data_IF_171792443070
#
_entry.id   IF_171792443070
#
_cell.length_a   1.000
_cell.length_b   1.000
_cell.length_c   1.000
_cell.angle_alpha   90.00
_cell.angle_beta   90.00
_cell.angle_gamma   90.00
#
_symmetry.space_group_name_H-M   'P 1'
#
loop_
_entity.id
_entity.type
_entity.pdbx_description
1 polymer ?
#
# COMPACT_ATOMS: atom_id res chain seq x y z
N UNK A 1 -61.41 -21.04 72.52
CA UNK A 1 -60.12 -22.02 72.44
C UNK A 1 -58.85 -21.33 71.81
N UNK A 2 -57.76 -20.74 72.83
CA UNK A 2 -56.65 -21.11 73.15
C UNK A 2 -55.50 -21.17 72.36
N UNK A 3 -54.74 -20.58 71.95
CA UNK A 3 -52.93 -20.14 72.92
C UNK A 3 -52.07 -20.87 71.93
N UNK A 4 -51.68 -20.39 71.48
CA UNK A 4 -50.23 -19.29 71.88
C UNK A 4 -49.32 -19.16 71.27
N UNK A 5 -48.59 -17.78 71.96
CA UNK A 5 -47.02 -18.00 72.33
C UNK A 5 -46.19 -18.66 71.33
N UNK A 6 -45.06 -18.31 70.98
CA UNK A 6 -43.97 -17.69 71.77
C UNK A 6 -42.85 -17.03 71.06
N UNK A 7 -42.37 -16.25 70.87
CA UNK A 7 -41.27 -15.09 71.01
C UNK A 7 -39.91 -16.26 71.08
N UNK A 8 -39.23 -15.78 69.73
CA UNK A 8 -37.57 -15.48 70.13
C UNK A 8 -36.98 -14.64 69.44
N UNK A 9 -36.48 -13.62 70.16
CA UNK A 9 -35.25 -12.85 69.54
C UNK A 9 -34.00 -13.52 69.13
N UNK A 10 -33.04 -12.95 68.23
CA UNK A 10 -32.07 -12.65 68.00
C UNK A 10 -30.92 -13.65 66.66
N UNK A 11 -30.33 -12.71 66.23
CA UNK A 11 -29.18 -11.91 66.67
C UNK A 11 -28.72 -11.79 65.86
N UNK A 12 -28.22 -10.60 65.29
CA UNK A 12 -27.24 -9.80 64.46
C UNK A 12 -26.13 -10.94 64.19
N UNK A 13 -25.12 -10.86 63.25
CA UNK A 13 -24.04 -10.59 63.04
C UNK A 13 -23.44 -11.53 61.49
N UNK A 14 -23.58 -10.52 60.81
CA UNK A 14 -22.02 -10.03 60.00
C UNK A 14 -21.51 -10.95 59.51
N UNK A 15 -21.01 -10.97 57.98
CA UNK A 15 -20.07 -10.74 57.33
C UNK A 15 -20.81 -10.32 55.93
N UNK A 16 -19.40 -9.19 55.71
CA UNK A 16 -18.48 -9.28 55.14
C UNK A 16 -18.59 -9.94 53.57
N UNK A 17 -18.83 -8.79 52.79
CA UNK A 17 -17.91 -8.68 51.86
C UNK A 17 -17.33 -9.82 50.49
N UNK A 18 -17.68 -9.74 49.80
CA UNK A 18 -16.87 -10.37 48.66
C UNK A 18 -17.42 -9.50 47.52
N UNK A 19 -16.31 -8.16 47.51
CA UNK A 19 -15.90 -7.35 46.30
C UNK A 19 -15.48 -8.27 45.12
N UNK A 20 -16.29 -8.68 44.62
CA UNK A 20 -16.05 -9.80 42.94
C UNK A 20 -15.00 -8.64 42.72
N UNK A 21 -13.85 -8.27 42.30
CA UNK A 21 -13.21 -7.46 41.54
C UNK A 21 -13.41 -8.15 40.29
N UNK A 22 -14.29 -8.16 38.88
CA UNK A 22 -14.01 -8.05 37.69
C UNK A 22 -13.04 -7.48 37.09
N UNK A 23 -12.03 -8.41 36.87
CA UNK A 23 -10.69 -7.66 36.52
C UNK A 23 -11.26 -7.76 34.68
N UNK A 24 -11.43 -6.36 34.04
CA UNK A 24 -11.43 -6.01 33.08
C UNK A 24 -10.13 -6.27 32.53
N UNK A 25 -9.69 -7.41 31.82
CA UNK A 25 -9.10 -8.14 30.65
C UNK A 25 -9.23 -6.86 29.77
N UNK A 26 -8.56 -5.77 29.73
CA UNK A 26 -8.26 -4.68 28.46
C UNK A 26 -7.12 -5.69 27.88
N UNK A 27 -7.74 -6.45 26.93
CA UNK A 27 -6.77 -7.15 25.82
C UNK A 27 -6.47 -5.91 24.89
N UNK A 28 -5.57 -5.25 25.12
CA UNK A 28 -4.36 -4.55 24.55
C UNK A 28 -4.32 -4.85 23.00
N UNK A 29 -5.43 -4.92 21.61
CA UNK A 29 -5.15 -5.41 20.44
C UNK A 29 -3.79 -4.74 20.43
N UNK A 30 -3.07 -5.36 19.51
CA UNK A 30 -1.98 -5.26 19.21
C UNK A 30 -1.73 -3.80 18.40
N UNK A 31 -1.20 -2.73 18.43
CA UNK A 31 -1.46 -1.53 17.43
C UNK A 31 -1.26 -1.67 15.80
N UNK A 32 -0.67 -2.93 15.65
CA UNK A 32 -0.38 -3.32 14.33
C UNK A 32 -1.77 -3.45 13.88
N UNK A 33 -2.50 -4.26 14.31
CA UNK A 33 -3.80 -4.23 13.49
C UNK A 33 -4.85 -3.42 13.29
N UNK A 34 -4.64 -1.87 13.95
CA UNK A 34 -5.01 -1.02 13.27
C UNK A 34 -4.89 -0.61 11.89
N UNK A 35 -3.06 -0.46 11.86
CA UNK A 35 -2.57 -0.02 10.74
C UNK A 35 -3.28 -0.62 9.64
N UNK A 36 -2.92 -2.33 9.54
CA UNK A 36 -3.19 -3.20 8.61
C UNK A 36 -5.05 -2.78 7.88
N UNK A 37 -5.63 -2.65 9.31
CA UNK A 37 -7.23 -2.39 8.84
C UNK A 37 -7.32 -1.30 7.75
N UNK A 38 -6.77 -0.28 8.14
CA UNK A 38 -6.62 1.26 7.13
C UNK A 38 -5.90 1.13 5.94
N UNK A 39 -4.96 -0.04 5.83
CA UNK A 39 -4.26 -0.16 4.55
C UNK A 39 -4.98 -1.32 3.65
N UNK A 40 -6.32 -2.07 4.21
CA UNK A 40 -7.12 -2.70 3.49
C UNK A 40 -8.42 -2.07 2.75
N UNK A 41 -8.24 -0.62 3.69
CA UNK A 41 -9.09 0.62 2.12
C UNK A 41 -8.17 0.67 1.13
N UNK A 42 -7.06 0.80 1.22
CA UNK A 42 -6.31 1.01 0.15
C UNK A 42 -6.25 -0.08 -1.62
N UNK A 43 -6.95 -1.30 -0.31
CA UNK A 43 -7.24 -2.39 -1.55
C UNK A 43 -6.45 -3.52 -1.99
N UNK A 44 -4.69 -2.57 -1.48
CA UNK A 44 -3.55 -4.18 -1.42
C UNK A 44 -2.57 -3.80 0.02
N UNK A 45 -2.46 -4.93 0.87
CA UNK A 45 -1.15 -5.12 1.13
C UNK A 45 -0.12 -5.38 0.81
N UNK A 46 0.87 -4.59 1.01
CA UNK A 46 2.64 -5.07 0.53
C UNK A 46 2.99 -4.47 1.58
N UNK A 47 4.37 -5.54 1.44
CA UNK A 47 5.06 -5.15 2.52
C UNK A 47 6.07 -3.74 2.78
N UNK A 48 6.48 -3.18 3.79
CA UNK A 48 6.54 -2.15 3.93
C UNK A 48 8.29 -1.88 3.01
N UNK A 49 8.45 -0.65 2.56
CA UNK A 49 9.76 -0.53 1.65
C UNK A 49 10.54 -0.57 2.73
N UNK A 50 11.83 -1.42 2.09
CA UNK A 50 13.14 -1.91 2.81
C UNK A 50 14.05 -0.72 2.77
N UNK A 51 13.71 -0.27 1.58
CA UNK A 51 14.71 0.81 0.94
C UNK A 51 14.06 2.28 0.51
N UNK A 52 14.00 3.25 0.81
CA UNK A 52 13.71 4.66 -0.17
C UNK A 52 14.74 5.29 -0.70
N UNK A 53 14.66 5.93 -1.92
CA UNK A 53 15.59 6.72 -3.03
C UNK A 53 14.48 7.67 -3.47
N UNK A 54 15.20 8.55 -3.45
CA UNK A 54 14.54 10.10 -4.28
C UNK A 54 15.38 10.37 -5.42
N UNK A 55 14.45 10.44 -6.95
CA UNK A 55 14.76 10.51 -7.89
C UNK A 55 14.20 12.33 -8.15
N UNK A 56 15.40 13.02 -8.12
CA UNK A 56 15.20 14.37 -8.99
C UNK A 56 15.09 14.41 -11.01
N UNK A 57 13.99 14.53 -10.58
CA UNK A 57 13.05 14.14 -12.38
C UNK A 57 13.36 15.99 -13.11
N UNK A 58 13.50 15.43 -14.36
CA UNK A 58 14.30 16.44 -15.34
C UNK A 58 13.41 16.92 -15.86
N UNK A 59 12.06 16.52 -15.75
CA UNK A 59 10.64 16.90 -16.39
C UNK A 59 10.05 17.91 -15.11
N UNK A 60 9.23 18.82 -16.02
CA UNK A 60 7.73 18.88 -15.03
C UNK A 60 6.50 18.18 -15.25
N UNK A 61 5.91 18.33 -14.13
CA UNK A 61 4.56 18.14 -14.26
C UNK A 61 3.24 18.69 -15.44
N UNK A 62 3.09 18.02 -16.22
CA UNK A 62 1.76 18.25 -17.22
C UNK A 62 0.40 19.30 -16.42
N UNK A 63 0.00 20.60 -16.80
CA UNK A 63 -0.74 21.10 -15.97
C UNK A 63 -2.04 20.51 -16.37
N UNK A 64 -2.42 19.75 -17.23
CA UNK A 64 -3.78 19.02 -17.02
C UNK A 64 -3.63 17.62 -16.60
N UNK A 65 -2.31 16.93 -15.90
CA UNK A 65 -2.24 15.74 -15.09
C UNK A 65 -2.77 15.82 -14.17
N UNK A 66 -3.86 14.87 -14.21
CA UNK A 66 -4.94 14.43 -12.84
C UNK A 66 -5.04 13.35 -12.83
N UNK A 67 -6.17 12.80 -11.65
CA UNK A 67 -6.20 11.29 -11.41
C UNK A 67 -6.80 10.31 -12.58
N UNK A 68 -7.80 11.27 -13.74
CA UNK A 68 -7.98 9.98 -15.16
C UNK A 68 -6.38 10.10 -15.67
N UNK A 69 -5.94 10.83 -15.96
CA UNK A 69 -4.89 11.12 -17.13
C UNK A 69 -3.74 9.49 -16.45
N UNK A 70 -3.25 9.73 -15.21
CA UNK A 70 -2.99 8.09 -13.87
C UNK A 70 -3.54 7.06 -14.17
N UNK A 71 -4.62 7.04 -14.13
CA UNK A 71 -5.37 6.05 -14.53
C UNK A 71 -5.84 5.61 -15.97
N UNK A 72 -5.70 6.33 -16.69
CA UNK A 72 -5.52 6.24 -18.42
C UNK A 72 -4.60 5.94 -18.98
N UNK A 73 -3.34 6.02 -18.26
CA UNK A 73 -2.27 5.18 -18.24
C UNK A 73 -1.65 3.86 -17.76
N UNK A 74 -2.49 3.77 -16.37
CA UNK A 74 -2.30 2.23 -15.51
C UNK A 74 -3.19 1.47 -16.42
N UNK A 75 -4.07 1.37 -17.29
CA UNK A 75 -5.16 0.55 -17.93
C UNK A 75 -4.36 0.41 -19.42
N UNK A 76 -3.97 1.67 -19.97
CA UNK A 76 -3.18 1.47 -21.10
C UNK A 76 -2.02 0.41 -21.44
N UNK A 77 -0.94 0.81 -19.87
CA UNK A 77 -0.01 -0.22 -19.71
C UNK A 77 -0.07 -1.47 -19.94
N UNK A 78 -1.23 -1.87 -18.48
CA UNK A 78 -1.86 -3.57 -18.58
C UNK A 78 -2.66 -3.55 -19.62
N UNK A 79 -3.24 -3.05 -20.72
CA UNK A 79 -3.77 -3.59 -21.94
C UNK A 79 -2.73 -4.08 -22.62
N UNK A 80 -1.66 -2.99 -22.78
CA UNK A 80 -0.41 -3.71 -23.59
C UNK A 80 0.29 -5.14 -23.07
N UNK A 81 0.51 -5.10 -21.36
CA UNK A 81 1.02 -6.20 -20.77
C UNK A 81 0.24 -7.44 -21.72
N UNK A 82 -1.34 -7.15 -21.15
CA UNK A 82 -2.35 -8.13 -21.60
C UNK A 82 -2.52 -8.83 -22.47
N UNK A 83 -1.94 -7.92 -24.01
CA UNK A 83 -2.27 -8.39 -25.34
C UNK A 83 -0.91 -9.41 -25.48
N UNK A 84 0.23 -9.36 -24.91
CA UNK A 84 1.12 -9.77 -25.09
C UNK A 84 0.54 -11.78 -24.94
N UNK A 85 1.22 -12.79 -25.84
CA UNK A 85 0.69 -13.81 -25.50
C UNK A 85 1.41 -14.92 -24.75
N UNK A 86 1.97 -14.07 -23.74
CA UNK A 86 2.53 -14.56 -22.14
C UNK A 86 2.19 -13.50 -21.20
N UNK A 87 1.75 -14.72 -19.83
CA UNK A 87 1.51 -13.79 -18.71
C UNK A 87 2.40 -13.20 -18.58
N UNK A 88 1.86 -11.37 -17.80
CA UNK A 88 2.85 -10.72 -17.82
C UNK A 88 3.38 -11.18 -16.20
N UNK A 89 5.08 -10.33 -16.33
CA UNK A 89 5.88 -11.29 -15.13
C UNK A 89 5.32 -9.96 -13.76
N UNK A 90 4.65 -9.31 -14.09
CA UNK A 90 4.35 -7.77 -12.72
C UNK A 90 3.02 -7.53 -13.22
N UNK A 91 2.34 -6.95 -12.19
CA UNK A 91 0.79 -6.05 -12.52
C UNK A 91 1.53 -4.66 -12.23
N UNK A 92 0.65 -3.55 -12.51
CA UNK A 92 0.48 -2.12 -12.23
C UNK A 92 -0.88 -1.64 -11.70
N UNK A 93 -0.28 -0.65 -10.69
CA UNK A 93 -1.93 -0.51 -9.74
C UNK A 93 -1.21 1.31 -9.31
N UNK A 94 -2.39 2.12 -9.88
CA UNK A 94 -2.12 3.40 -8.79
C UNK A 94 -2.99 3.21 -7.58
N UNK A 95 -2.29 4.14 -6.84
CA UNK A 95 -2.99 4.50 -5.33
C UNK A 95 -2.76 5.71 -4.83
N UNK A 96 -3.48 5.99 -3.78
CA UNK A 96 -3.54 7.37 -3.33
C UNK A 96 -4.71 8.10 -3.82
N UNK A 97 -5.25 8.97 -3.07
CA UNK A 97 -6.54 9.54 -3.59
C UNK A 97 -6.86 10.13 -5.26
N UNK A 98 -4.92 11.06 -5.65
CA UNK A 98 -5.35 11.32 -7.08
C UNK A 98 -4.96 10.08 -7.41
N UNK A 99 -4.51 8.83 -7.21
CA UNK A 99 -3.90 8.09 -8.08
C UNK A 99 -2.30 8.34 -7.92
N UNK A 100 -1.86 8.90 -7.79
CA UNK A 100 -0.40 9.77 -7.22
C UNK A 100 0.98 8.37 -7.12
N UNK A 101 0.98 7.36 -6.60
CA UNK A 101 1.83 6.79 -6.03
C UNK A 101 1.34 5.25 -7.00
N UNK A 102 2.07 5.02 -7.59
CA UNK A 102 2.78 3.83 -8.79
C UNK A 102 2.80 2.56 -7.94
N UNK A 103 2.37 1.65 -8.11
CA UNK A 103 2.87 0.62 -7.49
C UNK A 103 3.05 -0.49 -9.03
N UNK A 104 4.00 -1.57 -8.54
CA UNK A 104 4.57 -2.23 -9.39
C UNK A 104 4.95 -3.86 -8.37
N UNK A 105 4.08 -5.16 -8.73
CA UNK A 105 3.79 -6.26 -8.09
C UNK A 105 4.64 -7.05 -8.82
N UNK A 106 5.55 -7.83 -8.66
CA UNK A 106 5.69 -9.26 -9.25
C UNK A 106 4.20 -10.77 -9.26
N UNK A 107 3.94 -10.70 -10.41
CA UNK A 107 2.73 -11.87 -10.63
C UNK A 107 3.86 -13.01 -10.26
N UNK A 108 5.00 -13.45 -10.39
CA UNK A 108 5.47 -15.09 -9.85
C UNK A 108 6.69 -14.82 -9.20
N UNK A 109 7.17 -15.31 -8.50
CA UNK A 109 8.20 -14.92 -7.11
C UNK A 109 9.33 -15.14 -8.43
N UNK A 110 10.77 -14.93 -7.95
CA UNK A 110 11.74 -14.46 -8.10
C UNK A 110 12.03 -13.60 -9.53
N UNK A 111 11.02 -12.99 -10.03
CA UNK A 111 11.14 -11.42 -11.26
C UNK A 111 11.47 -10.26 -9.86
N UNK A 112 11.29 -9.87 -9.13
CA UNK A 112 11.40 -8.74 -8.30
C UNK A 112 11.60 -9.13 -6.86
N UNK A 113 12.82 -9.97 -6.58
CA UNK A 113 13.14 -10.10 -5.20
C UNK A 113 14.18 -9.86 -4.25
N UNK A 114 14.89 -8.55 -5.33
CA UNK A 114 15.78 -7.66 -4.89
C UNK A 114 16.04 -6.15 -5.63
N UNK A 115 16.81 -5.49 -5.00
CA UNK A 115 17.50 -3.95 -5.52
C UNK A 115 17.76 -4.20 -7.05
N UNK A 116 18.54 -5.46 -7.13
CA UNK A 116 19.18 -5.25 -8.45
C UNK A 116 18.06 -5.76 -9.73
N UNK A 117 17.01 -6.48 -9.33
CA UNK A 117 15.94 -6.53 -10.36
C UNK A 117 14.72 -5.79 -10.30
N UNK A 118 14.48 -4.98 -9.30
CA UNK A 118 14.04 -3.88 -9.40
C UNK A 118 14.79 -3.05 -10.52
N UNK A 119 16.16 -2.71 -10.17
CA UNK A 119 16.39 -1.52 -10.81
C UNK A 119 16.73 -2.28 -12.25
N UNK A 120 16.83 -3.56 -12.53
CA UNK A 120 16.65 -3.95 -14.14
C UNK A 120 15.24 -3.73 -14.71
N UNK A 121 14.25 -3.88 -14.11
CA UNK A 121 12.54 -3.85 -14.41
C UNK A 121 13.01 -2.29 -14.69
N UNK A 122 13.36 -1.15 -14.62
CA UNK A 122 13.35 0.14 -14.37
C UNK A 122 13.63 0.42 -15.37
N UNK A 123 15.04 -0.38 -15.65
CA UNK A 123 15.83 0.02 -17.15
C UNK A 123 15.01 -0.49 -18.35
N UNK A 124 14.48 -1.36 -17.97
CA UNK A 124 14.04 -2.31 -19.07
C UNK A 124 12.62 -1.00 -18.81
N UNK A 125 11.85 -0.81 -18.23
CA UNK A 125 10.70 0.57 -18.45
C UNK A 125 11.11 1.82 -19.22
N UNK A 126 12.16 2.20 -18.98
CA UNK A 126 13.33 3.16 -19.59
C UNK A 126 13.02 2.88 -20.78
N UNK A 127 13.65 1.85 -21.05
CA UNK A 127 13.89 1.93 -22.65
C UNK A 127 12.47 1.96 -23.69
N UNK A 128 11.60 0.73 -22.90
CA UNK A 128 10.68 0.98 -23.61
C UNK A 128 9.37 2.23 -23.66
N UNK A 129 9.83 3.58 -22.36
CA UNK A 129 9.16 4.34 -22.69
C UNK A 129 10.34 6.10 -23.71
N UNK A 130 11.14 5.39 -23.90
CA UNK A 130 12.09 5.52 -24.44
C UNK A 130 11.30 5.72 -26.19
N UNK A 131 11.05 4.52 -26.65
CA UNK A 131 10.24 4.34 -27.67
C UNK A 131 8.56 5.14 -28.01
N UNK A 132 8.12 5.55 -27.10
CA UNK A 132 6.81 6.13 -26.85
C UNK A 132 6.74 7.82 -27.50
N UNK A 133 5.78 8.02 -28.07
CA UNK A 133 5.44 8.96 -29.09
C UNK A 133 5.74 10.27 -28.30
N UNK A 134 5.51 10.30 -27.14
CA UNK A 134 6.36 11.53 -26.54
C UNK A 134 7.36 11.43 -26.08
N UNK A 135 8.37 10.89 -25.77
CA UNK A 135 9.26 10.71 -25.81
C UNK A 135 10.00 11.28 -27.39
N UNK A 136 9.97 10.53 -28.49
CA UNK A 136 10.43 10.57 -29.71
C UNK A 136 10.03 12.28 -30.30
N UNK A 137 8.47 12.93 -30.13
CA UNK A 137 8.18 13.96 -30.15
C UNK A 137 8.82 15.18 -29.98
N UNK A 138 9.08 14.87 -28.61
CA UNK A 138 10.34 16.15 -27.70
C UNK A 138 11.39 15.84 -27.70
N UNK A 139 12.03 14.93 -28.47
CA UNK A 139 13.25 15.19 -28.79
C UNK A 139 14.24 14.55 -27.43
N UNK A 140 13.44 13.73 -26.40
CA UNK A 140 14.00 14.04 -25.03
C UNK A 140 14.09 12.21 -24.85
N UNK A 141 14.59 11.48 -25.86
CA UNK A 141 14.32 9.86 -25.69
C UNK A 141 15.51 9.84 -25.35
N UNK A 142 16.59 10.34 -25.29
CA UNK A 142 18.38 9.69 -25.18
C UNK A 142 18.24 10.38 -23.61
N UNK A 143 17.94 11.35 -22.87
CA UNK A 143 17.88 12.00 -21.87
C UNK A 143 17.30 11.29 -20.77
N UNK A 144 15.55 11.58 -20.79
CA UNK A 144 14.76 11.03 -19.96
C UNK A 144 14.92 9.35 -19.69
N UNK A 145 14.00 8.99 -18.61
CA UNK A 145 13.93 7.40 -17.75
C UNK A 145 12.52 7.30 -17.83
N UNK A 146 12.19 6.30 -17.27
CA UNK A 146 10.75 6.13 -17.31
C UNK A 146 10.00 7.16 -15.90
N UNK A 147 11.03 7.34 -14.69
CA UNK A 147 11.01 8.41 -13.46
C UNK A 147 10.68 9.81 -14.21
N UNK A 148 10.83 10.50 -15.39
CA UNK A 148 11.00 11.56 -16.22
C UNK A 148 9.68 11.69 -16.53
N UNK A 149 8.98 10.29 -17.24
CA UNK A 149 7.58 9.28 -17.43
C UNK A 149 6.60 9.84 -16.60
N UNK A 150 6.84 9.43 -15.03
CA UNK A 150 6.13 8.99 -14.24
C UNK A 150 5.85 10.76 -14.01
N UNK A 151 6.91 11.60 -13.68
CA UNK A 151 6.66 13.09 -13.49
C UNK A 151 5.83 13.73 -13.94
N UNK A 152 6.29 13.68 -15.63
CA UNK A 152 5.03 14.50 -16.50
C UNK A 152 3.64 14.07 -16.59
N UNK A 153 3.50 12.74 -16.17
CA UNK A 153 1.81 12.36 -16.01
C UNK A 153 1.34 12.56 -14.12
N UNK A 154 2.73 13.29 -13.11
CA UNK A 154 2.28 13.36 -11.99
C UNK A 154 2.33 12.48 -11.17
N UNK A 155 2.71 11.42 -10.72
CA UNK A 155 3.22 10.75 -9.97
C UNK A 155 3.95 11.21 -9.31
N UNK A 156 3.99 10.88 -7.90
CA UNK A 156 4.45 11.36 -7.05
C UNK A 156 5.84 10.41 -6.02
N UNK A 157 5.10 9.04 -6.42
CA UNK A 157 6.11 7.94 -5.70
C UNK A 157 5.44 6.41 -7.13
N UNK A 158 6.85 6.35 -7.08
CA UNK A 158 6.84 4.48 -7.60
C UNK A 158 7.25 3.58 -6.21
N UNK A 159 6.68 2.56 -6.28
CA UNK A 159 6.93 1.51 -5.29
C UNK A 159 7.09 0.08 -5.91
N UNK A 160 8.13 -0.56 -5.49
CA UNK A 160 8.07 -2.09 -6.59
C UNK A 160 8.34 -3.02 -5.31
N UNK A 161 7.52 -3.97 -5.80
CA UNK A 161 7.43 -5.37 -4.57
C UNK A 161 7.22 -6.38 -5.12
N UNK A 162 7.44 -7.77 -4.26
CA UNK A 162 7.41 -8.94 -4.85
C UNK A 162 6.29 -8.98 -4.41
N UNK A 163 5.53 -8.75 -3.42
CA UNK A 163 4.24 -8.65 -2.91
C UNK A 163 4.13 -9.38 -1.31
N UNK A 164 5.45 -9.83 -1.63
CA UNK A 164 5.75 -10.43 0.21
C UNK A 164 6.55 -9.78 1.06
N UNK A 165 8.06 -9.91 0.84
CA UNK A 165 9.20 -9.52 1.75
C UNK A 165 10.18 -8.54 0.96
N UNK A 166 10.02 -7.95 -0.09
CA UNK A 166 10.58 -7.14 -0.75
C UNK A 166 9.70 -6.29 -1.17
N UNK A 167 10.12 -4.91 -0.87
CA UNK A 167 9.90 -4.03 -0.93
C UNK A 167 11.02 -2.21 -1.96
N UNK A 168 11.00 -1.72 -2.66
CA UNK A 168 11.39 -0.44 -2.60
C UNK A 168 10.69 0.92 -3.39
N UNK A 169 11.33 1.66 -2.73
CA UNK A 169 10.52 2.70 -3.38
C UNK A 169 11.21 3.91 -3.51
N UNK A 170 10.42 4.55 -4.80
CA UNK A 170 11.31 5.92 -4.66
C UNK A 170 10.41 7.44 -4.99
N UNK A 171 11.13 8.14 -4.38
CA UNK A 171 10.03 9.47 -4.10
C UNK A 171 10.52 10.31 -5.92
N UNK A 172 9.48 11.03 -6.79
CA UNK A 172 9.83 11.33 -7.72
C UNK A 172 9.39 13.00 -7.55
N UNK A 173 10.53 13.87 -7.26
CA UNK A 173 10.62 15.62 -7.42
C UNK A 173 10.89 15.85 -8.58
#
# INVERSE_FOLDING_TARGET
>A
MQQGKAHRRSSLKGVAGALALAGVLLVAAPAGAQDRAQDRHDGYYYPTPQTIETYEARADTLEDSDRTRRIGFIVELTRQMLSNPYPPDFAVFAKGEQAEKLMIVAMRDDVIDSIYRARALLAMLTSVSRATPLFQDYGVAEVFTFFDLLKILGFAQLTISDGDGFAHQVLIQ
#
